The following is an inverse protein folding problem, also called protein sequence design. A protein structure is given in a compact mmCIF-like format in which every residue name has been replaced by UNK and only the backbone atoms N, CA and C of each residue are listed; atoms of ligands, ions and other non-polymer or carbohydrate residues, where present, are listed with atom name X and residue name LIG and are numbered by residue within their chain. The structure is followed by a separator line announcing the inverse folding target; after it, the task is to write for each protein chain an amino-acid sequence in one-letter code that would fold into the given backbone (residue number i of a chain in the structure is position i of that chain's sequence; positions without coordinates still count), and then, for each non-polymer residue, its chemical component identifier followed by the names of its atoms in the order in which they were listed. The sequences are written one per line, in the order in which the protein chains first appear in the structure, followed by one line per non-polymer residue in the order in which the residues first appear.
data_IF_076986371664
#
_entry.id   IF_076986371664
#
_cell.length_a   1.000
_cell.length_b   1.000
_cell.length_c   1.000
_cell.angle_alpha   90.00
_cell.angle_beta   90.00
_cell.angle_gamma   90.00
#
_symmetry.space_group_name_H-M   'P 1'
#
loop_
_entity.id
_entity.type
_entity.pdbx_description
1 polymer ?
#
# COMPACT_ATOMS: atom_id res chain seq x y z
N UNK A 1 -4.02 4.94 1.50
CA UNK A 1 -3.39 4.65 0.46
C UNK A 1 -4.12 3.34 -0.60
N UNK A 2 -5.33 3.02 -0.33
CA UNK A 2 -6.05 2.17 -0.93
C UNK A 2 -6.63 2.44 -2.54
N UNK A 3 -6.88 4.22 -2.99
CA UNK A 3 -7.06 4.50 -3.89
C UNK A 3 -6.38 4.04 -5.49
N UNK A 4 -5.51 3.61 -4.90
CA UNK A 4 -4.57 3.18 -5.86
C UNK A 4 -4.53 2.04 -6.25
N UNK A 5 -5.83 0.71 -5.58
CA UNK A 5 -6.27 -0.44 -6.09
C UNK A 5 -7.10 -0.50 -7.39
N UNK A 6 -7.77 0.89 -7.29
CA UNK A 6 -8.75 0.74 -8.27
C UNK A 6 -7.76 1.56 -9.69
N UNK A 7 -6.49 1.81 -9.51
CA UNK A 7 -6.03 2.59 -10.92
C UNK A 7 -5.94 1.24 -12.02
N UNK A 8 -6.02 1.34 -12.93
CA UNK A 8 -5.99 0.58 -14.07
C UNK A 8 -4.41 0.17 -14.44
N UNK A 9 -3.76 1.31 -14.09
CA UNK A 9 -1.87 0.94 -14.28
C UNK A 9 -1.34 -0.02 -13.24
N UNK A 10 -2.01 0.40 -12.00
CA UNK A 10 -1.72 -0.31 -10.62
C UNK A 10 -2.59 -1.52 -10.60
N UNK A 11 -3.56 -1.95 -11.55
CA UNK A 11 -4.37 -2.89 -11.34
C UNK A 11 -3.55 -4.21 -12.41
N UNK A 12 -2.87 -3.52 -13.56
CA UNK A 12 -1.75 -4.04 -14.68
C UNK A 12 -0.91 -4.48 -13.80
N UNK A 13 0.01 -4.19 -13.10
CA UNK A 13 0.92 -3.98 -11.94
C UNK A 13 0.89 -5.37 -10.85
N UNK A 14 0.26 -5.70 -10.46
CA UNK A 14 -0.27 -6.14 -9.60
C UNK A 14 -0.88 -7.32 -10.20
N UNK A 15 -1.27 -7.59 -11.47
CA UNK A 15 -1.24 -8.78 -12.12
C UNK A 15 -2.75 -9.44 -11.74
N UNK A 16 -3.57 -8.39 -11.80
CA UNK A 16 -5.47 -8.89 -11.47
C UNK A 16 -5.42 -9.84 -12.63
N UNK A 17 -6.55 -10.41 -12.06
CA UNK A 17 -6.67 -11.55 -13.05
C UNK A 17 -8.24 -12.38 -12.53
N UNK A 18 -9.29 -12.64 -13.29
CA UNK A 18 -10.38 -13.11 -13.07
C UNK A 18 -10.58 -14.44 -13.43
N UNK A 19 -10.84 -15.33 -12.07
CA UNK A 19 -11.03 -16.82 -12.14
C UNK A 19 -12.50 -17.17 -11.26
N UNK A 20 -13.13 -18.12 -11.92
CA UNK A 20 -14.14 -18.19 -11.64
C UNK A 20 -15.20 -17.07 -10.72
N UNK A 21 -15.23 -15.86 -12.01
CA UNK A 21 -16.02 -14.50 -11.39
C UNK A 21 -15.03 -13.98 -10.12
N UNK A 22 -14.01 -14.42 -9.53
CA UNK A 22 -13.59 -13.60 -8.74
C UNK A 22 -12.33 -12.99 -9.12
N UNK A 23 -11.69 -11.76 -8.96
CA UNK A 23 -10.67 -11.17 -8.92
C UNK A 23 -9.89 -11.29 -8.06
N UNK A 24 -8.73 -11.92 -8.53
CA UNK A 24 -7.14 -12.30 -7.97
C UNK A 24 -6.31 -11.21 -8.35
N UNK A 25 -5.34 -10.83 -7.07
CA UNK A 25 -4.30 -10.12 -7.64
C UNK A 25 -2.87 -10.93 -6.89
N UNK A 26 -1.79 -10.58 -6.97
CA UNK A 26 -0.55 -11.06 -7.03
C UNK A 26 0.20 -10.68 -5.68
N UNK A 27 0.16 -11.78 -4.79
CA UNK A 27 0.91 -11.37 -3.14
C UNK A 27 1.87 -10.48 -3.47
N UNK A 28 3.05 -11.11 -4.25
CA UNK A 28 4.59 -10.64 -4.43
C UNK A 28 4.42 -9.37 -4.69
N UNK A 29 3.77 -8.96 -6.03
CA UNK A 29 3.61 -7.58 -6.49
C UNK A 29 2.95 -6.92 -5.85
N UNK A 30 1.61 -7.20 -5.08
CA UNK A 30 1.08 -5.60 -3.94
C UNK A 30 2.15 -5.65 -2.54
N UNK A 31 2.96 -6.80 -2.64
CA UNK A 31 3.47 -6.41 -1.38
C UNK A 31 4.73 -5.39 -1.97
N UNK A 32 5.65 -5.62 -3.18
CA UNK A 32 6.20 -4.74 -3.74
C UNK A 32 5.86 -3.81 -4.05
N UNK A 33 4.56 -3.43 -4.86
CA UNK A 33 4.53 -2.38 -4.85
C UNK A 33 4.08 -1.23 -3.56
N UNK A 34 3.54 -1.68 -2.33
CA UNK A 34 3.17 -1.34 -0.96
C UNK A 34 4.76 -0.89 -0.51
N UNK A 35 5.90 -1.52 -0.57
CA UNK A 35 6.95 -1.16 -0.30
C UNK A 35 7.55 -0.07 -1.20
N UNK A 36 7.78 0.02 -2.35
CA UNK A 36 7.98 0.87 -3.12
C UNK A 36 7.05 2.49 -2.80
N UNK A 37 6.07 2.53 -2.56
CA UNK A 37 5.09 3.87 -1.92
C UNK A 37 5.38 3.93 -0.65
N UNK A 38 6.37 3.26 0.33
CA UNK A 38 6.39 3.80 0.95
C UNK A 38 7.88 4.00 1.26
N UNK A 39 8.51 3.53 0.43
CA UNK A 39 9.80 4.38 0.12
C UNK A 39 9.82 5.68 -0.33
N UNK A 40 8.66 5.89 -1.62
CA UNK A 40 8.82 7.11 -1.88
C UNK A 40 7.83 8.13 -0.94
N UNK A 41 7.02 7.86 0.11
CA UNK A 41 6.48 8.13 1.14
C UNK A 41 7.75 8.88 1.91
N UNK A 42 8.79 8.29 2.32
CA UNK A 42 9.41 8.17 3.33
C UNK A 42 10.69 9.30 2.71
N UNK A 43 11.45 9.63 1.18
CA UNK A 43 11.95 10.20 0.38
C UNK A 43 11.18 11.53 0.48
N UNK A 44 10.10 11.82 0.33
CA UNK A 44 9.08 12.89 0.45
C UNK A 44 8.87 13.78 1.29
N UNK A 45 8.16 12.69 2.71
CA UNK A 45 8.45 13.57 3.96
C UNK A 45 9.98 13.81 4.29
N UNK A 46 10.79 13.04 3.88
CA UNK A 46 12.14 13.46 4.27
C UNK A 46 12.64 15.07 3.87
N UNK A 47 12.23 14.96 2.35
CA UNK A 47 12.79 16.02 1.54
C UNK A 47 12.31 17.35 2.01
N UNK A 48 10.53 16.94 2.13
CA UNK A 48 10.08 18.29 3.04
C UNK A 48 10.54 19.15 4.21
N UNK A 49 11.02 17.82 5.35
CA UNK A 49 11.28 18.21 6.46
C UNK A 49 13.22 18.57 5.81
N UNK A 50 13.88 18.73 5.64
CA UNK A 50 15.29 19.00 5.31
C UNK A 50 15.45 20.32 5.87
N UNK A 51 14.58 21.25 6.09
CA UNK A 51 15.12 22.67 6.91
C UNK A 51 14.24 23.33 8.21
N UNK A 52 14.77 22.48 9.09
CA UNK A 52 14.13 23.16 10.57
C UNK A 52 13.19 22.48 11.10
N UNK A 53 12.70 21.19 11.18
CA UNK A 53 12.14 20.26 11.76
C UNK A 53 12.46 19.79 12.57
N UNK A 54 11.88 18.93 13.78
CA UNK A 54 12.28 18.15 15.16
C UNK A 54 12.33 16.89 14.62
N UNK A 55 13.54 16.10 14.76
CA UNK A 55 13.70 15.11 14.00
C UNK A 55 12.23 13.76 14.68
N UNK A 56 11.85 14.32 15.46
CA UNK A 56 11.02 13.31 16.45
C UNK A 56 9.29 13.21 15.69
N UNK A 57 9.20 14.27 14.68
CA UNK A 57 8.32 14.42 13.95
C UNK A 57 7.91 13.76 12.82
N UNK A 58 9.28 14.13 11.76
CA UNK A 58 9.76 13.45 10.93
C UNK A 58 9.73 11.76 10.95
N UNK A 59 9.95 11.27 12.15
CA UNK A 59 10.02 9.87 12.64
C UNK A 59 8.81 9.22 12.82
N UNK A 60 7.58 10.18 13.13
CA UNK A 60 6.39 9.58 13.33
C UNK A 60 5.86 9.71 12.11
N UNK A 61 5.99 10.57 11.18
CA UNK A 61 4.90 10.21 10.53
C UNK A 61 5.86 9.15 9.61
N UNK A 62 7.06 8.95 9.09
CA UNK A 62 7.24 7.79 8.61
C UNK A 62 6.48 6.38 9.41
N UNK A 63 6.97 6.55 10.92
CA UNK A 63 6.26 5.18 11.54
C UNK A 63 4.79 4.80 11.20
N UNK A 64 4.16 6.11 10.83
CA UNK A 64 2.68 6.02 10.42
C UNK A 64 2.29 5.15 9.73
N UNK A 65 3.38 5.74 8.33
CA UNK A 65 3.27 5.41 6.72
C UNK A 65 3.38 3.77 6.72
N UNK A 66 4.97 3.65 7.86
CA UNK A 66 4.74 1.86 7.93
C UNK A 66 3.33 1.05 8.86
N UNK A 67 3.08 1.79 9.31
CA UNK A 67 1.58 1.15 10.40
C UNK A 67 0.61 1.06 8.90
N UNK A 68 0.33 1.87 8.00
CA UNK A 68 -0.57 1.75 7.45
C UNK A 68 -0.17 0.80 5.99
N UNK A 69 1.09 0.88 5.81
CA UNK A 69 1.06 -0.91 4.70
C UNK A 69 1.10 -2.03 5.81
N UNK A 70 1.51 -2.14 6.75
CA UNK A 70 1.59 -3.63 7.69
C UNK A 70 0.09 -3.64 7.40
N UNK A 71 -0.96 -2.57 7.90
CA UNK A 71 -2.53 -2.96 8.07
C UNK A 71 -2.77 -3.33 6.55
N UNK A 72 -2.56 -2.65 5.43
CA UNK A 72 -3.17 -3.35 4.40
C UNK A 72 -2.53 -4.55 4.13
N UNK A 73 -1.13 -4.62 3.84
CA UNK A 73 -0.84 -6.27 3.93
C UNK A 73 -1.09 -7.17 5.10
N UNK A 74 -1.40 -7.36 6.09
CA UNK A 74 -2.64 -8.09 6.98
C UNK A 74 -3.90 -8.04 6.51
N UNK A 75 -4.50 -7.18 6.09
CA UNK A 75 -5.92 -6.67 5.52
C UNK A 75 -5.94 -7.51 3.79
N UNK A 76 -4.61 -7.67 3.03
CA UNK A 76 -4.63 -8.85 2.09
C UNK A 76 -4.35 -9.88 1.83
N UNK A 77 -3.68 -10.50 3.34
CA UNK A 77 -3.87 -11.81 3.59
C UNK A 77 -5.23 -12.38 4.23
N UNK A 78 -6.20 -11.45 4.86
CA UNK A 78 -7.05 -11.42 5.51
C UNK A 78 -8.50 -11.77 4.46
N UNK A 79 -7.93 -10.71 3.23
CA UNK A 79 -9.11 -11.02 2.03
C UNK A 79 -8.71 -12.29 1.23
N UNK A 80 -7.61 -13.50 1.18
CA UNK A 80 -6.95 -14.16 1.05
C UNK A 80 -7.00 -13.87 -0.76
N UNK A 81 -5.89 -12.56 -0.61
CA UNK A 81 -5.53 -12.08 -2.15
C UNK A 81 -6.60 -11.83 -3.54
N UNK A 82 -8.16 -11.74 -2.97
CA UNK A 82 -9.15 -11.06 -3.41
C UNK A 82 -9.47 -9.87 -3.58
N UNK A 83 -9.57 -9.14 -4.83
CA UNK A 83 -9.55 -7.48 -4.81
C UNK A 83 -10.41 -7.12 -4.32
N UNK A 84 -12.09 -8.06 -4.56
CA UNK A 84 -12.79 -7.31 -3.89
C UNK A 84 -13.58 -7.23 -2.27
N UNK A 85 -12.87 -8.61 -1.89
CA UNK A 85 -12.61 -8.55 -0.40
C UNK A 85 -11.77 -7.96 0.30
N UNK A 86 -10.62 -7.39 0.14
CA UNK A 86 -9.72 -6.52 -0.23
C UNK A 86 -10.43 -4.90 0.46
N UNK A 87 -11.51 -4.39 -0.84
CA UNK A 87 -11.30 -3.08 -1.03
C UNK A 87 -12.91 -3.65 0.10
N UNK A 88 -13.55 -4.56 0.69
CA UNK A 88 -14.56 -4.47 1.28
C UNK A 88 -13.77 -4.26 2.86
N UNK A 89 -12.58 -4.76 3.38
CA UNK A 89 -11.83 -5.12 4.65
C UNK A 89 -11.37 -3.78 4.78
N UNK A 90 -10.54 -3.07 3.80
CA UNK A 90 -9.85 -1.86 4.09
C UNK A 90 -10.80 -0.59 4.08
N UNK A 91 -12.08 -0.58 4.14
CA UNK A 91 -12.94 0.30 4.19
C UNK A 91 -13.28 0.62 5.80
#
# INVERSE_FOLDING_TARGET
MTRILSDTDAQGYLGVNRYQDILWFNKESFEDLLWWLFIAAVVEISSQHLQGDQPNETGQLILRCYQEVADLVATAEASGYKLEKLLELAH
#
